data_IF_984998838166
#
_entry.id   IF_984998838166
#
_cell.length_a   1.000
_cell.length_b   1.000
_cell.length_c   1.000
_cell.angle_alpha   90.00
_cell.angle_beta   90.00
_cell.angle_gamma   90.00
#
_symmetry.space_group_name_H-M   'P 1'
#
loop_
_entity.id
_entity.type
_entity.pdbx_description
1 polymer ?
#
# COMPACT_ATOMS: atom_id res chain seq x y z
N UNK A 1 -0.37 25.09 -22.36
CA UNK A 1 -0.21 24.13 -21.18
C UNK A 1 0.53 23.04 -21.54
N UNK A 2 1.82 22.64 -21.40
CA UNK A 2 3.02 21.70 -21.48
C UNK A 2 2.16 20.15 -21.90
N UNK A 3 2.51 19.50 -23.24
CA UNK A 3 1.90 17.96 -22.85
C UNK A 3 2.05 17.25 -21.29
N UNK A 4 0.96 17.13 -20.87
CA UNK A 4 0.83 16.32 -19.76
C UNK A 4 1.77 15.37 -20.20
N UNK A 5 2.68 14.93 -19.90
CA UNK A 5 3.31 13.37 -19.59
C UNK A 5 2.76 12.53 -19.26
N UNK A 6 2.41 11.11 -19.45
CA UNK A 6 2.00 10.19 -18.83
C UNK A 6 2.94 10.15 -17.07
N UNK A 7 2.21 9.90 -16.14
CA UNK A 7 2.00 9.73 -14.49
C UNK A 7 3.35 8.29 -15.04
N UNK A 8 3.02 7.49 -15.47
CA UNK A 8 3.73 6.39 -15.98
C UNK A 8 5.46 6.73 -17.10
N UNK A 9 5.40 7.76 -17.49
CA UNK A 9 6.76 7.89 -18.20
C UNK A 9 7.97 8.90 -16.98
N UNK A 10 7.22 9.45 -15.86
CA UNK A 10 7.78 10.04 -14.82
C UNK A 10 8.59 9.11 -13.41
N UNK A 11 10.01 9.61 -13.70
CA UNK A 11 10.53 8.49 -12.36
C UNK A 11 9.81 9.16 -11.06
N UNK A 12 10.03 8.19 -9.92
CA UNK A 12 9.53 8.78 -8.26
C UNK A 12 9.61 9.76 -8.28
N UNK A 13 11.08 10.43 -8.16
CA UNK A 13 11.44 11.24 -7.36
C UNK A 13 9.95 12.72 -7.99
N UNK A 14 10.73 13.10 -9.58
CA UNK A 14 9.08 13.53 -10.22
C UNK A 14 8.00 13.39 -9.48
N UNK A 15 7.24 12.50 -9.59
CA UNK A 15 6.16 12.37 -9.14
C UNK A 15 5.74 12.63 -7.40
N UNK A 16 6.92 12.22 -6.81
CA UNK A 16 6.47 13.29 -5.52
C UNK A 16 6.66 14.61 -5.72
N UNK A 17 7.31 15.05 -6.05
CA UNK A 17 7.53 16.35 -6.38
C UNK A 17 5.98 17.14 -7.20
N UNK A 18 5.96 16.40 -7.94
CA UNK A 18 3.89 16.65 -8.72
C UNK A 18 3.25 16.54 -7.60
N UNK A 19 3.41 14.88 -6.68
CA UNK A 19 2.29 14.86 -5.82
C UNK A 19 2.17 15.99 -4.84
N UNK A 20 3.49 16.74 -4.51
CA UNK A 20 3.55 17.96 -3.45
C UNK A 20 2.68 18.56 -3.88
N UNK A 21 3.45 19.29 -5.05
CA UNK A 21 2.48 20.84 -5.95
C UNK A 21 1.04 20.52 -6.19
N UNK A 22 0.64 19.47 -6.21
CA UNK A 22 -1.10 18.58 -6.77
C UNK A 22 -2.18 19.38 -5.08
N UNK A 23 -0.91 18.44 -4.01
CA UNK A 23 -1.42 18.76 -2.37
C UNK A 23 -1.75 20.29 -1.98
N UNK A 24 -0.56 21.12 -2.45
CA UNK A 24 -0.54 22.18 -2.54
C UNK A 24 -1.65 23.33 -3.03
N UNK A 25 -1.51 22.90 -4.27
CA UNK A 25 -3.02 23.06 -5.05
C UNK A 25 -4.35 22.83 -4.59
N UNK A 26 -4.20 21.73 -3.75
CA UNK A 26 -5.75 21.06 -3.46
C UNK A 26 -6.01 21.52 -1.97
N UNK A 27 -4.82 22.18 -1.21
CA UNK A 27 -5.31 22.88 -0.16
C UNK A 27 -5.43 24.18 -0.60
N UNK A 28 -5.40 24.99 -1.18
CA UNK A 28 -5.21 26.39 -1.26
C UNK A 28 -6.40 26.22 -2.04
N UNK A 29 -7.03 25.51 -2.98
CA UNK A 29 -8.74 25.06 -3.54
C UNK A 29 -9.70 25.49 -1.96
N UNK A 30 -8.97 24.09 -1.71
CA UNK A 30 -10.06 24.26 -0.20
C UNK A 30 -10.01 24.91 0.57
N UNK A 31 -9.16 26.47 1.18
CA UNK A 31 -9.13 27.16 1.42
C UNK A 31 -10.02 28.31 0.94
N UNK A 32 -9.84 28.65 -0.35
CA UNK A 32 -10.97 28.99 -1.07
C UNK A 32 -12.13 28.52 -1.23
N UNK A 33 -12.21 27.54 -1.08
CA UNK A 33 -13.54 26.99 -0.74
C UNK A 33 -14.63 27.27 0.19
N UNK A 34 -14.23 27.39 1.26
CA UNK A 34 -14.16 27.70 2.88
C UNK A 34 -14.78 28.99 2.82
N UNK A 35 -13.45 29.65 2.52
CA UNK A 35 -13.97 31.44 2.13
C UNK A 35 -15.10 31.92 1.17
N UNK A 36 -15.35 30.58 0.47
CA UNK A 36 -16.16 31.25 -0.96
C UNK A 36 -16.30 32.03 -2.20
N UNK A 37 -14.88 32.14 -2.03
CA UNK A 37 -14.31 33.00 -2.85
C UNK A 37 -13.27 32.43 -4.33
N UNK A 38 -13.83 30.71 -4.11
CA UNK A 38 -13.60 30.18 -5.30
C UNK A 38 -14.33 30.05 -6.41
N UNK A 39 -14.07 30.61 -7.85
CA UNK A 39 -15.06 30.91 -8.77
C UNK A 39 -15.13 29.66 -9.75
N UNK A 40 -14.30 28.72 -9.48
CA UNK A 40 -15.07 27.35 -10.30
C UNK A 40 -14.24 26.11 -9.21
N UNK A 41 -15.69 25.11 -8.84
CA UNK A 41 -15.68 24.02 -8.17
C UNK A 41 -15.17 23.36 -9.14
N UNK A 42 -14.87 22.81 -10.10
CA UNK A 42 -14.57 22.03 -10.96
C UNK A 42 -13.11 21.91 -11.08
N UNK A 43 -11.90 23.02 -10.28
CA UNK A 43 -10.64 22.89 -10.16
C UNK A 43 -10.65 21.90 -8.89
N UNK A 44 -11.52 22.38 -7.69
CA UNK A 44 -11.05 20.89 -6.39
C UNK A 44 -11.51 19.85 -6.82
N UNK A 45 -12.38 19.53 -7.74
CA UNK A 45 -12.42 18.55 -8.15
C UNK A 45 -11.61 17.47 -8.93
N UNK A 46 -10.73 18.52 -9.93
CA UNK A 46 -9.67 18.13 -10.60
C UNK A 46 -8.47 17.58 -9.51
N UNK A 47 -8.33 18.89 -8.98
CA UNK A 47 -6.82 19.02 -8.21
C UNK A 47 -7.03 17.59 -7.29
N UNK A 48 -8.16 17.35 -6.24
CA UNK A 48 -8.43 16.17 -5.79
C UNK A 48 -7.72 14.85 -6.75
N UNK A 49 -8.53 14.58 -7.59
CA UNK A 49 -8.49 13.52 -8.53
C UNK A 49 -6.68 13.29 -9.24
N UNK A 50 -6.23 14.77 -9.34
CA UNK A 50 -4.92 14.91 -9.49
C UNK A 50 -4.05 13.89 -8.54
N UNK A 51 -4.32 14.29 -7.29
CA UNK A 51 -3.61 13.74 -6.31
C UNK A 51 -3.94 12.32 -6.20
N UNK A 52 -5.29 11.70 -6.54
CA UNK A 52 -5.24 10.41 -6.16
C UNK A 52 -4.94 9.13 -7.42
N UNK A 53 -4.43 10.40 -8.76
CA UNK A 53 -4.17 9.39 -9.81
C UNK A 53 -2.36 9.48 -9.32
N UNK A 54 -1.68 10.14 -9.22
CA UNK A 54 -0.39 10.36 -8.52
C UNK A 54 -0.07 9.38 -7.46
N UNK A 55 -0.97 9.29 -6.25
CA UNK A 55 -0.87 8.11 -5.13
C UNK A 55 -0.84 6.76 -6.18
N UNK A 56 -1.91 6.71 -6.99
CA UNK A 56 -2.34 5.28 -7.43
C UNK A 56 -1.30 4.86 -8.23
N UNK A 57 -0.37 5.65 -8.82
CA UNK A 57 0.92 5.27 -9.91
C UNK A 57 1.79 4.94 -8.77
N UNK A 58 2.39 5.62 -7.69
CA UNK A 58 3.21 5.65 -6.66
C UNK A 58 3.13 4.11 -5.84
N UNK A 59 1.62 3.82 -6.12
CA UNK A 59 1.63 2.12 -5.32
C UNK A 59 1.33 1.12 -6.18
N UNK A 60 1.14 1.54 -7.01
CA UNK A 60 1.23 0.34 -8.04
C UNK A 60 2.57 0.33 -7.95
N UNK A 61 3.50 0.78 -8.27
CA UNK A 61 5.30 0.64 -8.15
C UNK A 61 5.55 0.25 -7.03
N UNK A 62 4.92 0.76 -5.55
CA UNK A 62 4.92 -0.15 -4.27
C UNK A 62 4.93 -2.01 -4.46
N UNK A 63 3.62 -1.79 -5.00
CA UNK A 63 3.04 -3.39 -5.22
C UNK A 63 4.21 -4.24 -6.21
N UNK A 64 4.53 -3.55 -7.51
CA UNK A 64 5.76 -3.96 -8.15
C UNK A 64 6.67 -4.69 -7.93
N UNK A 65 7.39 -3.39 -6.84
CA UNK A 65 8.82 -3.86 -6.18
C UNK A 65 8.57 -4.96 -4.44
N UNK A 66 7.25 -4.77 -4.39
CA UNK A 66 6.91 -5.87 -3.37
C UNK A 66 7.02 -7.34 -3.82
N UNK A 67 6.16 -7.40 -5.00
CA UNK A 67 5.85 -8.30 -5.55
C UNK A 67 7.44 -9.30 -6.35
N UNK A 68 8.40 -8.83 -6.85
CA UNK A 68 9.42 -9.37 -7.01
C UNK A 68 10.71 -9.54 -6.33
N UNK A 69 9.95 -8.96 -5.02
CA UNK A 69 10.99 -9.17 -3.61
C UNK A 69 10.66 -10.21 -3.38
N UNK A 70 9.22 -10.71 -3.15
CA UNK A 70 8.57 -11.60 -2.59
C UNK A 70 8.79 -13.39 -3.76
N UNK A 71 9.03 -12.75 -4.82
CA UNK A 71 9.27 -14.00 -6.34
C UNK A 71 10.44 -14.20 -5.95
N UNK A 72 11.72 -12.99 -5.67
CA UNK A 72 12.84 -13.71 -5.77
C UNK A 72 13.09 -14.35 -4.42
N UNK A 73 12.58 -14.16 -3.01
CA UNK A 73 12.15 -14.68 -1.88
C UNK A 73 11.96 -16.32 -1.81
N UNK A 74 10.79 -16.28 -2.70
CA UNK A 74 10.19 -17.87 -3.08
C UNK A 74 11.49 -18.87 -3.71
N UNK A 75 11.83 -18.52 -4.86
CA UNK A 75 13.06 -18.45 -5.58
C UNK A 75 14.03 -19.31 -4.77
N UNK A 76 14.65 -18.04 -4.16
CA UNK A 76 15.99 -18.70 -2.72
C UNK A 76 15.59 -19.55 -2.11
N UNK A 77 14.19 -20.08 -1.67
CA UNK A 77 13.53 -21.12 -1.07
C UNK A 77 13.44 -22.32 -1.53
N UNK A 78 13.62 -22.26 -2.49
CA UNK A 78 13.32 -23.81 -3.57
C UNK A 78 14.40 -24.16 -4.13
N UNK A 79 15.62 -22.68 -4.12
CA UNK A 79 16.96 -23.28 -4.69
C UNK A 79 17.52 -23.68 -3.41
N UNK A 80 17.25 -23.67 -2.03
CA UNK A 80 17.76 -24.33 -1.27
C UNK A 80 17.89 -26.25 -1.06
N UNK A 81 18.13 -27.41 -2.09
CA UNK A 81 17.59 -28.31 -1.59
C UNK A 81 18.91 -28.84 -1.18
N UNK A 82 18.51 -28.97 0.52
CA UNK A 82 19.98 -29.54 1.17
C UNK A 82 20.61 -28.78 2.45
N UNK A 83 20.09 -28.54 3.74
CA UNK A 83 20.42 -28.76 4.91
C UNK A 83 20.05 -30.43 5.51
N UNK A 84 21.01 -30.46 4.96
CA UNK A 84 21.06 -31.83 5.08
C UNK A 84 21.38 -32.11 6.95
N UNK A 85 20.59 -32.86 7.68
CA UNK A 85 20.66 -33.52 9.20
C UNK A 85 19.95 -32.96 9.81
N UNK A 86 18.53 -33.27 10.36
CA UNK A 86 18.12 -32.58 11.13
C UNK A 86 18.70 -33.45 12.30
N UNK A 87 19.58 -33.47 13.67
CA UNK A 87 19.78 -34.47 15.13
C UNK A 87 18.25 -34.91 14.83
N UNK A 88 18.61 -35.89 15.55
CA UNK A 88 17.05 -36.76 15.87
C UNK A 88 16.56 -36.26 17.05
N UNK A 89 15.79 -35.60 17.56
CA UNK A 89 15.40 -35.22 18.84
C UNK A 89 14.61 -36.47 19.53
N UNK A 90 14.97 -37.39 20.06
CA UNK A 90 14.73 -38.18 21.34
C UNK A 90 13.53 -37.89 21.75
N UNK A 91 12.53 -39.19 21.81
CA UNK A 91 11.09 -38.89 22.04
C UNK A 91 10.92 -38.72 23.73
N UNK A 92 10.93 -37.60 24.22
CA UNK A 92 11.11 -37.24 25.67
C UNK A 92 9.91 -36.46 25.93
N UNK A 93 8.73 -37.05 26.39
CA UNK A 93 7.28 -36.21 27.23
C UNK A 93 7.00 -34.76 26.78
N UNK A 94 6.20 -34.82 26.27
CA UNK A 94 5.02 -33.64 26.54
C UNK A 94 4.39 -33.18 27.72
N UNK A 95 4.25 -32.80 28.81
CA UNK A 95 3.49 -32.61 29.47
C UNK A 95 2.17 -32.01 28.79
N UNK A 96 0.70 -32.35 28.73
CA UNK A 96 -0.23 -31.95 28.87
C UNK A 96 -0.91 -30.89 29.79
N UNK A 97 -0.93 -29.21 28.62
CA UNK A 97 -1.96 -28.62 29.30
C UNK A 97 -2.57 -27.37 28.37
N UNK A 98 -3.51 -27.64 28.00
CA UNK A 98 -4.03 -25.71 27.73
C UNK A 98 -4.21 -25.72 26.95
N UNK A 99 -4.91 -26.65 25.70
CA UNK A 99 -6.33 -26.01 24.47
C UNK A 99 -7.36 -25.19 24.77
N UNK A 100 -7.01 -23.70 25.15
CA UNK A 100 -7.89 -22.89 25.59
C UNK A 100 -9.02 -23.21 24.24
N UNK A 101 -10.45 -23.98 23.96
CA UNK A 101 -11.22 -23.33 23.33
C UNK A 101 -12.04 -22.27 22.87
N UNK A 102 -11.96 -21.51 22.20
CA UNK A 102 -12.60 -20.10 22.28
C UNK A 102 -14.18 -20.09 21.86
N UNK A 103 -15.00 -20.44 22.51
CA UNK A 103 -16.26 -20.36 22.04
C UNK A 103 -17.14 -19.48 21.55
N UNK A 104 -17.27 -19.15 20.15
CA UNK A 104 -17.57 -18.20 19.34
C UNK A 104 -19.22 -18.48 19.77
N UNK A 105 -19.57 -16.89 21.00
CA UNK A 105 -21.01 -16.97 21.47
C UNK A 105 -21.49 -15.61 20.12
N UNK A 106 -22.75 -17.00 19.88
CA UNK A 106 -23.54 -16.16 18.40
C UNK A 106 -24.37 -15.21 19.58
N UNK A 107 -23.93 -13.75 19.33
CA UNK A 107 -25.44 -12.82 19.35
C UNK A 107 -26.14 -12.58 18.53
N UNK A 108 -28.00 -13.63 19.58
CA UNK A 108 -28.67 -13.36 18.56
C UNK A 108 -29.69 -12.01 19.23
N UNK A 109 -29.82 -11.32 18.48
CA UNK A 109 -30.65 -10.19 18.86
C UNK A 109 -32.03 -10.00 17.88
N UNK A 110 -33.43 -10.53 18.88
CA UNK A 110 -34.64 -10.22 18.42
C UNK A 110 -35.06 -9.01 18.83
#
# INVERSE_FOLDING_TARGET
MARSKSLTELGDVELLGMLDEAKDEATNLRFQHVTGQLDNMNLLARSRRQVARILTELRAREIDTAEAVMARRSVAAAESPGAGELPEAEPGEVPAEGARVFKRRRRRHG
#
